data_IF_294049126352
#
_entry.id   IF_294049126352
#
_cell.length_a   1.000
_cell.length_b   1.000
_cell.length_c   1.000
_cell.angle_alpha   90.00
_cell.angle_beta   90.00
_cell.angle_gamma   90.00
#
_symmetry.space_group_name_H-M   'P 1'
#
loop_
_entity.id
_entity.type
_entity.pdbx_description
1 polymer ?
#
# COMPACT_ATOMS: atom_id res chain seq x y z
N UNK A 1 17.52 -12.35 17.64
CA UNK A 1 16.41 -11.14 16.80
C UNK A 1 15.45 -11.70 17.78
N UNK A 2 14.53 -10.51 18.05
CA UNK A 2 13.97 -10.71 19.68
C UNK A 2 12.15 -11.10 18.34
N UNK A 3 11.16 -11.03 19.19
CA UNK A 3 9.88 -11.34 18.89
C UNK A 3 9.21 -9.74 18.32
N UNK A 4 9.40 -8.61 18.77
CA UNK A 4 9.86 -7.19 18.16
C UNK A 4 10.29 -7.21 16.87
N UNK A 5 11.64 -7.56 16.85
CA UNK A 5 12.38 -7.01 15.64
C UNK A 5 11.95 -8.24 14.52
N UNK A 6 11.23 -9.47 14.82
CA UNK A 6 10.41 -10.16 13.33
C UNK A 6 9.44 -9.78 13.31
N UNK A 7 8.32 -9.02 14.43
CA UNK A 7 6.99 -8.40 13.93
C UNK A 7 7.60 -7.28 13.20
N UNK A 8 7.93 -6.73 12.84
CA UNK A 8 8.93 -5.51 13.02
C UNK A 8 9.52 -5.54 11.16
N UNK A 9 10.01 -6.65 11.25
CA UNK A 9 10.71 -7.16 9.71
C UNK A 9 9.23 -7.13 8.91
N UNK A 10 8.03 -8.41 9.12
CA UNK A 10 7.19 -8.71 8.95
C UNK A 10 5.99 -7.56 8.44
N UNK A 11 6.12 -6.58 9.03
CA UNK A 11 5.30 -5.21 8.72
C UNK A 11 6.06 -4.67 7.76
N UNK A 12 7.57 -4.41 7.94
CA UNK A 12 7.98 -3.56 6.86
C UNK A 12 7.71 -4.43 5.31
N UNK A 13 7.99 -5.72 5.46
CA UNK A 13 7.86 -6.35 4.09
C UNK A 13 6.40 -6.43 3.36
N UNK A 14 5.14 -6.08 4.67
CA UNK A 14 4.42 -5.72 4.10
C UNK A 14 4.08 -4.45 3.58
N UNK A 15 4.16 -3.44 4.10
CA UNK A 15 4.58 -2.13 3.66
C UNK A 15 4.93 -1.82 2.30
N UNK A 16 6.35 -2.57 2.34
CA UNK A 16 7.00 -2.03 0.42
C UNK A 16 6.17 -2.85 -0.51
N UNK A 17 5.80 -4.16 0.00
CA UNK A 17 4.60 -4.87 -1.03
C UNK A 17 3.70 -4.18 -1.39
N UNK A 18 2.70 -3.24 -0.32
CA UNK A 18 1.97 -2.45 -1.20
C UNK A 18 2.16 -0.69 -1.45
N UNK A 19 3.49 -0.26 -0.95
CA UNK A 19 3.75 0.72 -2.22
C UNK A 19 4.19 0.48 -3.47
N UNK A 20 4.85 -0.71 -3.28
CA UNK A 20 4.99 -1.21 -4.60
C UNK A 20 3.75 -1.98 -5.57
N UNK A 21 2.89 -1.86 -4.96
CA UNK A 21 1.92 -2.33 -5.65
C UNK A 21 0.56 -0.91 -6.32
N UNK A 22 1.04 0.34 -5.07
CA UNK A 22 0.02 1.30 -5.32
C UNK A 22 1.29 2.03 -6.64
N UNK A 23 2.14 1.65 -6.60
CA UNK A 23 3.23 2.35 -7.71
C UNK A 23 2.95 2.05 -9.11
N UNK A 24 2.62 0.42 -9.54
CA UNK A 24 1.99 -0.26 -10.48
C UNK A 24 0.46 0.50 -11.20
N UNK A 25 0.09 -0.07 -9.94
CA UNK A 25 -1.60 1.08 -10.14
C UNK A 25 -1.42 2.20 -10.72
N UNK A 26 -0.52 3.58 -10.18
CA UNK A 26 -0.26 4.89 -10.34
C UNK A 26 0.57 4.39 -12.31
N UNK A 27 1.08 3.54 -12.24
CA UNK A 27 2.05 3.64 -13.65
C UNK A 27 1.17 3.32 -14.61
N UNK A 28 0.80 2.26 -14.51
CA UNK A 28 -0.45 1.27 -15.60
C UNK A 28 -2.05 2.20 -15.98
N UNK A 29 -2.03 3.59 -15.27
CA UNK A 29 -3.02 4.69 -15.43
C UNK A 29 -2.61 5.43 -16.55
N UNK A 30 -2.43 4.69 -17.36
CA UNK A 30 -2.65 5.57 -18.92
C UNK A 30 -3.91 5.94 -19.30
N UNK A 31 -4.42 7.53 -19.59
CA UNK A 31 -5.77 7.62 -19.92
C UNK A 31 -5.78 7.33 -21.43
N UNK A 32 -6.44 6.25 -21.81
CA UNK A 32 -6.82 5.67 -22.39
C UNK A 32 -8.52 5.87 -22.40
N UNK A 33 -8.79 6.63 -23.27
CA UNK A 33 -10.35 6.80 -23.71
C UNK A 33 -11.74 6.19 -23.22
N UNK A 34 -11.24 4.73 -22.88
CA UNK A 34 -12.42 3.61 -21.83
C UNK A 34 -13.03 4.14 -20.93
N UNK A 35 -12.87 5.18 -20.38
CA UNK A 35 -12.66 6.04 -18.96
C UNK A 35 -13.59 5.89 -17.69
N UNK A 36 -15.37 4.93 -17.99
CA UNK A 36 -16.37 5.08 -16.84
C UNK A 36 -15.78 4.29 -15.72
N UNK A 37 -15.74 2.61 -15.72
CA UNK A 37 -15.80 1.90 -15.06
C UNK A 37 -14.08 1.63 -14.60
N UNK A 38 -13.42 1.42 -15.13
CA UNK A 38 -11.75 1.15 -15.30
C UNK A 38 -11.58 1.96 -14.17
N UNK A 39 -11.49 3.23 -14.63
CA UNK A 39 -11.15 4.46 -13.66
C UNK A 39 -11.85 4.28 -12.41
N UNK A 40 -12.91 4.19 -12.06
CA UNK A 40 -13.53 3.81 -10.72
C UNK A 40 -13.06 2.86 -9.75
N UNK A 41 -13.03 1.76 -10.51
CA UNK A 41 -12.32 1.34 -9.67
C UNK A 41 -10.70 1.13 -9.40
N UNK A 42 -10.24 1.45 -10.27
CA UNK A 42 -8.53 1.88 -9.86
C UNK A 42 -8.09 3.04 -9.16
N UNK A 43 -9.24 3.79 -8.97
CA UNK A 43 -9.49 4.84 -7.86
C UNK A 43 -10.00 4.17 -6.41
N UNK A 44 -10.78 3.63 -6.61
CA UNK A 44 -10.92 2.33 -5.22
C UNK A 44 -9.70 1.72 -4.91
N UNK A 45 -8.80 1.31 -5.88
CA UNK A 45 -7.89 0.34 -4.88
C UNK A 45 -7.21 1.36 -4.81
N UNK A 46 -6.72 2.22 -5.67
CA UNK A 46 -5.84 3.10 -5.08
C UNK A 46 -6.06 3.66 -3.60
N UNK A 47 -7.09 3.94 -3.70
CA UNK A 47 -7.75 4.42 -2.26
C UNK A 47 -7.32 3.49 -0.85
N UNK A 48 -7.65 2.30 -1.39
CA UNK A 48 -7.67 1.11 -0.38
C UNK A 48 -6.54 1.21 0.09
N UNK A 49 -5.47 1.01 -1.07
CA UNK A 49 -3.88 0.79 -0.64
C UNK A 49 -3.31 1.87 -0.21
N UNK A 50 -3.31 3.38 -0.12
CA UNK A 50 -3.41 4.37 0.59
C UNK A 50 -3.64 4.17 2.26
N UNK A 51 -5.06 3.70 2.83
CA UNK A 51 -5.39 3.40 3.77
C UNK A 51 -4.40 2.02 4.61
N UNK A 52 -4.06 1.07 3.86
CA UNK A 52 -3.88 0.21 4.10
C UNK A 52 -2.24 0.38 4.61
N UNK A 53 -1.59 1.44 3.69
CA UNK A 53 -0.50 1.88 3.63
C UNK A 53 0.04 2.45 5.09
N UNK A 54 -0.92 3.71 5.44
CA UNK A 54 -0.99 4.55 6.46
C UNK A 54 -0.86 3.61 8.06
N UNK A 55 -2.13 2.54 7.79
CA UNK A 55 -2.07 1.97 8.88
C UNK A 55 -0.59 0.84 9.53
N UNK A 56 -0.43 0.79 8.39
CA UNK A 56 1.37 -0.21 8.24
C UNK A 56 2.09 0.89 9.03
N UNK A 57 2.32 1.98 8.61
CA UNK A 57 2.93 2.80 8.69
C UNK A 57 2.93 3.20 10.49
N UNK A 58 1.76 3.72 11.25
CA UNK A 58 1.21 3.74 11.98
C UNK A 58 1.68 2.33 13.13
N UNK A 59 1.45 1.00 12.61
CA UNK A 59 1.70 -0.11 13.40
C UNK A 59 3.08 -0.26 13.47
N UNK A 60 4.00 0.41 12.53
CA UNK A 60 5.61 0.17 12.69
C UNK A 60 6.06 1.18 13.69
N UNK A 61 5.50 2.87 13.34
CA UNK A 61 6.14 4.33 14.62
C UNK A 61 5.58 3.05 15.77
N UNK A 62 4.66 2.86 15.94
CA UNK A 62 3.93 2.12 17.36
C UNK A 62 5.00 1.09 17.97
N UNK A 63 5.29 0.17 17.39
CA UNK A 63 6.29 -1.19 17.02
C UNK A 63 8.08 -0.19 17.69
N UNK A 64 7.94 0.92 16.92
CA UNK A 64 9.14 0.79 17.27
C UNK A 64 9.37 2.10 17.65
N UNK A 65 8.82 2.30 19.02
CA UNK A 65 8.22 3.57 19.77
C UNK A 65 8.83 2.30 21.15
#
# INVERSE_FOLDING_TARGET
MTKKEKRLKVLKEKLSFYEGKLYRHMFDYQPDLTESIFTKVTRQDVIILNVAIEDLRQKIDKLES
#
